data_IF_393002922039
#
_entry.id   IF_393002922039
#
_cell.length_a   1.000
_cell.length_b   1.000
_cell.length_c   1.000
_cell.angle_alpha   90.00
_cell.angle_beta   90.00
_cell.angle_gamma   90.00
#
_symmetry.space_group_name_H-M   'P 1'
#
loop_
_entity.id
_entity.type
_entity.pdbx_description
1 polymer ?
#
# COMPACT_ATOMS: atom_id res chain seq x y z
N UNK A 1 28.19 9.69 16.38
CA UNK A 1 26.85 9.68 16.71
C UNK A 1 26.29 8.10 16.01
N UNK A 2 25.60 7.53 16.70
CA UNK A 2 25.71 6.36 16.46
C UNK A 2 24.38 6.31 15.86
N UNK A 3 24.31 5.32 14.53
CA UNK A 3 23.40 4.72 13.74
C UNK A 3 22.46 3.66 14.22
N UNK A 4 21.32 4.40 14.27
CA UNK A 4 20.30 3.57 14.64
C UNK A 4 19.58 2.68 13.53
N UNK A 5 19.90 1.35 13.51
CA UNK A 5 19.52 0.76 12.83
C UNK A 5 18.01 0.20 13.34
N UNK A 6 16.88 0.40 13.08
CA UNK A 6 15.62 0.25 12.89
C UNK A 6 14.75 -0.91 11.68
N UNK A 7 14.35 -2.35 12.51
CA UNK A 7 13.83 -3.21 11.58
C UNK A 7 12.49 -3.36 12.18
N UNK A 8 11.88 -4.25 11.18
CA UNK A 8 10.82 -4.37 11.40
C UNK A 8 10.49 -6.31 10.89
N UNK A 9 9.53 -7.10 11.65
CA UNK A 9 9.53 -8.39 11.24
C UNK A 9 7.88 -8.42 10.33
N UNK A 10 8.06 -8.80 9.26
CA UNK A 10 7.15 -8.82 8.34
C UNK A 10 6.81 -10.60 7.98
N UNK A 11 5.54 -10.81 8.08
CA UNK A 11 4.87 -11.75 7.71
C UNK A 11 4.96 -12.50 6.67
N UNK A 12 5.77 -13.17 5.54
CA UNK A 12 5.62 -13.59 4.29
C UNK A 12 4.36 -14.14 4.07
N UNK A 13 3.52 -15.01 4.62
CA UNK A 13 2.41 -15.88 4.62
C UNK A 13 0.97 -14.76 4.53
N UNK A 14 1.20 -13.57 5.21
CA UNK A 14 0.44 -12.22 4.88
C UNK A 14 0.10 -11.69 3.73
N UNK A 15 -0.96 -11.43 2.67
CA UNK A 15 -1.22 -10.46 1.69
C UNK A 15 -1.36 -8.99 1.98
N UNK A 16 0.13 -7.94 1.61
CA UNK A 16 0.18 -6.72 2.33
C UNK A 16 1.02 -6.13 1.54
N UNK A 17 0.93 -4.58 1.01
CA UNK A 17 1.97 -3.55 0.82
C UNK A 17 2.45 -3.19 2.18
N UNK A 18 3.86 -2.95 1.99
CA UNK A 18 4.51 -2.29 2.96
C UNK A 18 5.36 -1.07 2.03
N UNK A 19 5.19 -0.16 2.46
CA UNK A 19 5.93 0.82 2.76
C UNK A 19 6.94 1.85 3.41
N UNK A 20 8.33 1.34 3.29
CA UNK A 20 9.13 2.01 3.73
C UNK A 20 10.14 2.99 3.62
N UNK A 21 10.04 3.92 4.83
CA UNK A 21 10.56 5.21 4.46
C UNK A 21 10.35 6.22 5.95
N UNK A 22 11.59 6.95 5.87
CA UNK A 22 11.77 7.69 7.49
C UNK A 22 11.74 7.28 8.60
N UNK A 23 12.09 5.79 8.32
CA UNK A 23 12.19 5.13 9.90
C UNK A 23 10.38 4.83 9.80
N UNK A 24 9.13 4.74 9.31
CA UNK A 24 8.10 4.27 9.20
C UNK A 24 7.54 3.39 8.87
N UNK A 25 7.06 2.14 8.76
CA UNK A 25 6.57 1.55 8.23
C UNK A 25 5.03 1.50 7.91
N UNK A 26 4.86 1.87 6.40
CA UNK A 26 3.19 1.85 6.57
C UNK A 26 2.41 0.51 5.98
N UNK A 27 1.58 -0.39 6.42
CA UNK A 27 1.05 -1.18 5.80
C UNK A 27 -0.33 -0.88 4.90
N UNK A 28 -0.37 -1.14 3.86
CA UNK A 28 -1.08 -0.85 3.23
C UNK A 28 -2.33 -2.12 3.12
N UNK A 29 -4.15 -2.51 3.20
CA UNK A 29 -4.24 -3.43 3.35
C UNK A 29 -4.91 -3.80 2.06
N UNK A 30 -4.70 -5.70 1.87
CA UNK A 30 -4.89 -5.71 0.35
C UNK A 30 -7.17 -5.64 0.52
N UNK A 31 -7.18 -5.50 -0.79
CA UNK A 31 -8.87 -5.36 -1.24
C UNK A 31 -9.22 -6.51 -2.14
N UNK A 32 -10.52 -7.08 -2.33
CA UNK A 32 -10.62 -7.65 -3.20
C UNK A 32 -10.62 -7.33 -4.68
N UNK A 33 -10.91 -6.11 -5.08
CA UNK A 33 -10.78 -5.77 -6.30
C UNK A 33 -10.19 -4.34 -6.19
N UNK A 34 -9.73 -4.12 -7.20
CA UNK A 34 -9.54 -2.48 -7.36
C UNK A 34 -7.79 -2.35 -7.81
N UNK A 35 -7.49 -1.29 -7.38
CA UNK A 35 -5.83 -1.10 -7.80
C UNK A 35 -5.52 0.35 -6.53
N UNK A 36 -4.37 0.32 -6.39
CA UNK A 36 -3.65 1.42 -5.45
C UNK A 36 -2.47 2.01 -6.49
N UNK A 37 -2.75 3.67 -6.01
CA UNK A 37 -1.80 4.23 -7.08
C UNK A 37 -0.80 4.84 -6.27
N UNK A 38 0.16 4.65 -6.40
CA UNK A 38 1.31 4.94 -5.04
C UNK A 38 1.87 6.46 -5.86
N UNK A 39 1.47 7.86 -5.25
CA UNK A 39 2.26 8.81 -5.78
C UNK A 39 3.88 9.33 -5.23
N UNK A 40 5.04 9.73 -5.62
CA UNK A 40 6.06 9.57 -5.74
C UNK A 40 6.31 11.30 -5.84
N UNK A 41 7.51 11.94 -4.82
CA UNK A 41 7.56 13.59 -4.80
C UNK A 41 8.49 13.25 -3.98
N UNK A 42 9.57 13.98 -4.64
CA UNK A 42 11.16 13.86 -4.28
C UNK A 42 11.80 12.84 -3.57
N UNK A 43 11.61 11.72 -3.95
CA UNK A 43 12.19 10.54 -3.79
C UNK A 43 11.28 9.91 -2.56
N UNK A 44 10.25 9.80 -2.35
CA UNK A 44 9.25 9.43 -1.34
C UNK A 44 7.50 9.27 -1.63
N UNK A 45 7.34 8.45 -1.38
CA UNK A 45 6.07 8.24 -1.16
C UNK A 45 5.23 9.20 -0.79
N UNK A 46 4.49 10.00 -1.45
CA UNK A 46 3.65 11.38 -0.99
C UNK A 46 2.57 11.03 -0.51
N UNK A 47 1.60 10.05 -0.86
CA UNK A 47 -0.10 9.82 -1.25
C UNK A 47 -0.04 8.30 -1.61
N UNK A 48 -0.79 7.75 -1.51
CA UNK A 48 -1.67 6.60 -2.18
C UNK A 48 -3.31 6.78 -2.73
N UNK A 49 -3.44 6.68 -3.35
CA UNK A 49 -4.70 6.66 -4.32
C UNK A 49 -5.07 5.26 -3.90
N UNK A 50 -6.38 5.01 -3.16
CA UNK A 50 -7.00 3.62 -3.26
C UNK A 50 -8.31 3.92 -4.45
N UNK A 51 -8.33 2.87 -5.35
CA UNK A 51 -9.15 3.32 -6.02
C UNK A 51 -10.05 1.58 -6.04
N UNK A 52 -11.64 1.17 -5.38
CA UNK A 52 -11.85 0.35 -6.03
C UNK A 52 -12.82 0.01 -6.69
N UNK A 53 -12.31 -1.13 -7.53
CA UNK A 53 -13.38 -1.17 -9.03
C UNK A 53 -14.57 -2.22 -8.59
N UNK A 54 -15.40 -1.95 -8.89
CA UNK A 54 -17.01 -2.65 -8.82
C UNK A 54 -17.00 -3.13 -9.91
N UNK A 55 -16.56 -4.40 -10.23
CA UNK A 55 -16.75 -5.39 -11.40
C UNK A 55 -18.57 -5.67 -11.43
N UNK A 56 -18.70 -5.21 -12.85
CA UNK A 56 -20.19 -5.44 -12.89
C UNK A 56 -20.32 -7.21 -13.66
N UNK A 57 -21.08 -7.64 -13.29
CA UNK A 57 -21.19 -8.93 -13.73
C UNK A 57 -22.68 -8.96 -14.46
N UNK A 58 -23.09 -9.14 -15.86
CA UNK A 58 -24.16 -9.68 -16.33
C UNK A 58 -24.85 -8.15 -16.92
N UNK A 59 -26.29 -8.28 -16.74
CA UNK A 59 -26.80 -7.06 -16.76
C UNK A 59 -26.87 -6.38 -16.09
N UNK A 60 -25.76 -5.35 -15.16
CA UNK A 60 -26.07 -4.41 -14.12
C UNK A 60 -26.88 -3.34 -15.07
N UNK A 61 -28.10 -2.84 -14.07
CA UNK A 61 -28.88 -1.58 -14.42
C UNK A 61 -28.01 -0.34 -13.45
N UNK A 62 -27.49 0.63 -14.23
CA UNK A 62 -26.99 1.70 -13.28
C UNK A 62 -28.20 2.87 -13.24
#
# INVERSE_FOLDING_TARGET
>A
MEDKIMTAEIDLMETAVYIVQDGHLTKVTPKPYGQDILIWQNGKVFDIERIDRKRLIGQDVI
#
